data_IF_487731126254
#
_entry.id   IF_487731126254
#
_cell.length_a   1.000
_cell.length_b   1.000
_cell.length_c   1.000
_cell.angle_alpha   90.00
_cell.angle_beta   90.00
_cell.angle_gamma   90.00
#
_symmetry.space_group_name_H-M   'P 1'
#
loop_
_entity.id
_entity.type
_entity.pdbx_description
1 polymer ?
#
# COMPACT_ATOMS: atom_id res chain seq x y z
N UNK A 1 3.37 16.67 4.91
CA UNK A 1 3.16 15.41 3.95
C UNK A 1 1.68 14.62 4.28
N UNK A 2 0.54 14.87 3.40
CA UNK A 2 -0.82 14.26 4.13
C UNK A 2 -0.24 12.55 4.21
N UNK A 3 -0.60 12.57 5.46
CA UNK A 3 -1.16 10.70 4.92
C UNK A 3 -2.33 10.02 4.52
N UNK A 4 -2.34 10.70 3.06
CA UNK A 4 -2.53 8.97 2.50
C UNK A 4 -3.84 8.25 3.30
N UNK A 5 -5.21 8.95 2.80
CA UNK A 5 -6.46 8.24 2.84
C UNK A 5 -6.45 7.54 2.31
N UNK A 6 -6.71 5.66 2.66
CA UNK A 6 -6.68 4.79 1.72
C UNK A 6 -8.25 4.36 1.90
N UNK A 7 -8.81 5.17 1.23
CA UNK A 7 -10.40 4.06 1.08
C UNK A 7 -10.01 2.95 0.00
N UNK A 8 -10.18 2.07 0.90
CA UNK A 8 -10.77 0.83 0.56
C UNK A 8 -11.56 0.42 -0.26
N UNK A 9 -11.48 0.47 -2.09
CA UNK A 9 -12.49 -0.14 -2.03
C UNK A 9 -12.79 -1.84 -1.83
N UNK A 10 -14.00 -2.27 -1.53
CA UNK A 10 -14.82 -3.58 -0.91
C UNK A 10 -14.02 -4.54 -1.56
N UNK A 11 -13.46 -4.82 -2.56
CA UNK A 11 -12.83 -5.56 -3.64
C UNK A 11 -11.55 -6.32 -2.77
N UNK A 12 -10.96 -5.30 -2.47
CA UNK A 12 -9.48 -5.50 -1.58
C UNK A 12 -9.93 -6.35 -0.23
N UNK A 13 -11.04 -6.26 0.40
CA UNK A 13 -11.10 -7.01 1.87
C UNK A 13 -11.41 -8.22 1.51
N UNK A 14 -11.33 -8.88 0.01
CA UNK A 14 -11.56 -10.56 0.27
C UNK A 14 -10.15 -11.15 -0.24
N UNK A 15 -9.17 -10.71 0.08
CA UNK A 15 -7.99 -11.14 -0.04
C UNK A 15 -7.35 -10.89 1.29
N UNK A 16 -6.96 -11.86 1.82
CA UNK A 16 -6.64 -12.08 3.63
C UNK A 16 -5.11 -11.77 4.20
N UNK A 17 -4.40 -11.66 3.21
CA UNK A 17 -2.97 -11.83 3.30
C UNK A 17 -2.53 -10.54 2.15
N UNK A 18 -2.92 -8.72 2.51
CA UNK A 18 -2.51 -7.48 1.68
C UNK A 18 -1.83 -6.99 2.56
N UNK A 19 -0.44 -6.53 1.79
CA UNK A 19 0.51 -5.73 2.89
C UNK A 19 0.77 -4.22 1.66
N UNK A 20 1.18 -2.93 2.56
CA UNK A 20 1.16 -1.78 2.16
C UNK A 20 2.81 -1.88 2.02
N UNK A 21 3.08 -1.90 1.29
CA UNK A 21 4.44 -1.60 0.33
C UNK A 21 5.23 0.28 0.09
N UNK A 22 5.94 0.55 0.92
CA UNK A 22 6.49 2.35 0.81
C UNK A 22 7.68 2.05 -0.09
N UNK A 23 7.66 2.55 -1.47
CA UNK A 23 8.79 2.24 -2.19
C UNK A 23 9.73 3.86 -1.99
N UNK A 24 11.12 4.30 -1.96
CA UNK A 24 12.09 4.89 -1.92
C UNK A 24 11.71 5.97 -2.68
N UNK A 25 11.49 5.90 -4.03
CA UNK A 25 11.12 6.52 -5.26
C UNK A 25 9.75 6.27 -5.62
N UNK A 26 9.15 7.38 -6.51
CA UNK A 26 8.44 7.37 -7.14
C UNK A 26 8.23 6.20 -8.57
N UNK A 27 9.55 6.60 -8.92
CA UNK A 27 9.90 5.44 -10.16
C UNK A 27 10.04 4.05 -9.24
N UNK A 28 10.68 3.99 -8.64
CA UNK A 28 9.65 2.38 -7.78
C UNK A 28 9.06 1.46 -7.69
N UNK A 29 7.77 2.55 -7.48
CA UNK A 29 6.54 2.14 -6.95
C UNK A 29 5.90 2.28 -8.65
N UNK A 30 6.45 2.81 -9.45
CA UNK A 30 5.81 2.16 -11.05
C UNK A 30 6.60 1.30 -11.73
N UNK A 31 7.86 1.52 -11.41
CA UNK A 31 8.39 -0.29 -11.69
C UNK A 31 7.79 -1.58 -11.22
N UNK A 32 7.00 -1.24 -10.10
CA UNK A 32 6.54 -2.23 -8.97
C UNK A 32 4.84 -2.17 -9.57
N UNK A 33 4.50 -1.28 -10.08
CA UNK A 33 3.35 -1.68 -11.36
C UNK A 33 2.99 -2.05 -12.93
N UNK A 34 4.26 -1.54 -13.10
CA UNK A 34 4.57 -1.83 -14.34
C UNK A 34 4.91 -3.69 -14.25
N UNK A 35 5.48 -4.40 -12.92
CA UNK A 35 5.66 -5.91 -12.63
C UNK A 35 4.01 -6.20 -12.39
N UNK A 36 3.36 -5.59 -11.85
CA UNK A 36 2.21 -6.19 -11.37
C UNK A 36 1.03 -5.98 -12.65
N UNK A 37 1.33 -5.33 -14.33
CA UNK A 37 0.72 -5.34 -15.58
C UNK A 37 1.26 -7.16 -16.34
N UNK A 38 2.47 -7.83 -16.02
CA UNK A 38 3.10 -8.64 -16.49
C UNK A 38 1.88 -9.79 -16.48
N UNK A 39 2.00 -10.56 -17.61
CA UNK A 39 1.07 -11.77 -17.25
C UNK A 39 1.13 -12.33 -16.03
N UNK A 40 2.32 -12.91 -15.31
CA UNK A 40 2.49 -13.64 -14.13
C UNK A 40 1.56 -12.76 -12.70
N UNK A 41 1.37 -11.39 -12.81
CA UNK A 41 0.34 -10.97 -11.64
C UNK A 41 -0.86 -10.36 -12.08
N UNK A 42 -1.07 -10.02 -13.73
CA UNK A 42 -1.87 -9.48 -14.40
C UNK A 42 -2.96 -9.78 -13.29
N UNK A 43 -4.19 -8.89 -13.08
CA UNK A 43 -5.45 -9.08 -12.49
C UNK A 43 -4.92 -9.35 -10.73
N UNK A 44 -3.97 -8.85 -10.28
CA UNK A 44 -3.89 -9.30 -9.02
C UNK A 44 -4.46 -7.89 -8.33
N UNK A 45 -4.93 -8.12 -7.33
CA UNK A 45 -6.13 -6.83 -6.61
C UNK A 45 -4.65 -5.88 -5.70
N UNK A 46 -4.22 -4.37 -6.61
CA UNK A 46 -3.10 -3.46 -6.17
C UNK A 46 -4.15 -2.21 -5.99
N UNK A 47 -4.04 -1.21 -4.83
CA UNK A 47 -4.24 -0.31 -4.82
C UNK A 47 -3.00 0.80 -4.24
N UNK A 48 -3.03 2.50 -5.27
CA UNK A 48 -2.43 2.75 -4.97
C UNK A 48 -2.70 4.10 -3.34
N UNK A 49 -1.88 3.88 -2.69
CA UNK A 49 -1.95 4.41 -1.69
C UNK A 49 -1.63 6.15 -1.79
N UNK A 50 -0.47 6.43 -1.84
CA UNK A 50 -0.02 7.75 -2.52
C UNK A 50 1.02 7.67 -4.01
N UNK A 51 1.66 8.70 -3.76
CA UNK A 51 2.68 8.32 -5.21
C UNK A 51 3.76 7.37 -4.46
N UNK A 52 4.19 7.35 -3.86
CA UNK A 52 4.88 6.06 -3.09
C UNK A 52 5.16 4.69 -2.26
N UNK A 53 3.22 4.53 -2.06
CA UNK A 53 2.93 3.37 -1.63
C UNK A 53 2.11 2.79 -2.38
N UNK A 54 1.92 1.56 -2.52
CA UNK A 54 0.72 0.29 -3.06
C UNK A 54 0.89 -0.67 -1.75
N UNK A 55 -0.84 -0.71 -1.76
CA UNK A 55 -1.55 -1.96 -1.06
C UNK A 55 -1.08 -3.23 -2.28
N UNK A 56 -0.70 -4.44 -2.12
CA UNK A 56 -0.39 -5.44 -2.62
C UNK A 56 -0.70 -6.71 -1.92
N UNK A 57 -1.00 -7.92 -2.58
CA UNK A 57 -0.71 -8.81 -1.62
C UNK A 57 0.66 -9.53 -1.30
N UNK A 58 0.66 -10.07 -0.37
CA UNK A 58 2.05 -10.44 0.38
C UNK A 58 2.78 -11.49 -0.77
N UNK A 59 2.22 -12.49 -1.79
CA UNK A 59 3.10 -12.50 -3.12
C UNK A 59 3.55 -12.76 -3.43
N UNK A 60 3.34 -11.22 -3.94
CA UNK A 60 4.15 -10.24 -5.08
C UNK A 60 5.26 -9.45 -4.59
N UNK A 61 5.75 -9.53 -3.16
CA UNK A 61 6.45 -8.94 -2.70
C UNK A 61 7.49 -9.46 -2.82
N UNK A 62 8.13 -10.62 -2.35
CA UNK A 62 9.06 -11.60 -3.39
C UNK A 62 9.89 -11.01 -4.45
N UNK A 63 9.09 -10.69 -5.62
CA UNK A 63 9.08 -10.48 -6.97
C UNK A 63 9.46 -9.11 -6.84
N UNK A 64 8.75 -8.50 -6.31
CA UNK A 64 9.15 -6.74 -5.80
C UNK A 64 11.49 -6.78 -5.70
N UNK A 65 11.57 -7.61 -4.86
CA UNK A 65 13.12 -8.24 -4.46
C UNK A 65 13.36 -8.70 -4.97
N UNK A 66 13.39 -9.54 -6.15
CA UNK A 66 14.21 -10.06 -7.25
C UNK A 66 14.43 -8.71 -8.12
N UNK A 67 13.59 -8.11 -8.52
CA UNK A 67 13.95 -6.58 -9.16
C UNK A 67 14.61 -5.69 -8.55
N UNK A 68 15.17 -5.82 -7.37
CA UNK A 68 15.96 -4.83 -6.19
C UNK A 68 15.05 -3.72 -6.45
N UNK A 69 13.75 -3.61 -6.64
CA UNK A 69 13.40 -2.36 -6.00
C UNK A 69 13.62 -2.00 -4.63
N UNK A 70 13.76 -0.77 -4.27
CA UNK A 70 14.02 -0.44 -3.08
C UNK A 70 12.25 0.19 -2.23
N UNK A 71 11.98 -1.01 -1.13
CA UNK A 71 11.15 -0.89 -0.26
C UNK A 71 10.96 -1.42 0.81
N UNK A 72 10.36 -0.02 1.77
CA UNK A 72 9.66 -1.25 2.98
C UNK A 72 8.21 -1.45 3.23
N UNK A 73 8.65 -2.83 4.16
CA UNK A 73 7.11 -3.12 5.08
C UNK A 73 6.18 -1.89 5.53
N UNK A 74 5.13 -1.64 5.09
CA UNK A 74 4.37 -0.65 6.07
C UNK A 74 3.02 -1.18 6.90
N UNK A 75 2.93 -1.59 8.33
CA UNK A 75 2.00 -1.87 9.00
C UNK A 75 0.20 -1.35 8.27
N UNK A 76 -0.60 -1.91 8.00
CA UNK A 76 -1.96 -2.22 7.61
C UNK A 76 -2.32 -2.39 9.07
N UNK A 77 -2.65 -0.91 9.41
CA UNK A 77 -3.46 -0.91 10.76
C UNK A 77 -4.65 -1.37 10.16
N UNK A 78 -6.33 -2.29 10.57
CA UNK A 78 -7.16 -1.66 10.32
C UNK A 78 -8.23 -1.29 10.73
N UNK A 79 -9.22 -0.42 10.33
CA UNK A 79 -10.02 0.37 11.02
C UNK A 79 -10.67 0.11 12.51
N UNK A 80 -10.54 -1.11 12.32
CA UNK A 80 -10.90 -1.31 13.83
C UNK A 80 -10.41 -1.78 14.88
N UNK A 81 -8.82 -1.83 14.91
CA UNK A 81 -7.81 -1.87 15.23
C UNK A 81 -7.03 -0.49 15.43
N UNK A 82 -7.20 0.84 14.83
CA UNK A 82 -7.37 1.80 15.71
C UNK A 82 -8.12 2.70 16.43
N UNK A 83 -7.48 2.79 17.89
CA UNK A 83 -8.23 3.75 18.74
C UNK A 83 -8.69 4.88 18.48
N UNK A 84 -9.34 5.40 18.70
CA UNK A 84 -10.47 6.80 18.42
C UNK A 84 -9.48 7.86 18.49
N UNK A 85 -8.43 7.73 19.76
CA UNK A 85 -7.39 8.63 19.64
C UNK A 85 -5.82 8.74 18.91
N UNK A 86 -5.64 7.79 18.51
CA UNK A 86 -5.00 7.19 17.26
C UNK A 86 -5.47 7.99 16.02
N UNK A 87 -6.52 7.68 15.64
CA UNK A 87 -7.30 8.40 15.02
C UNK A 87 -7.39 9.97 14.44
N UNK A 88 -7.90 10.19 15.57
CA UNK A 88 -7.67 11.83 15.93
C UNK A 88 -6.17 12.56 15.56
N UNK A 89 -4.93 11.97 16.52
CA UNK A 89 -3.97 12.39 16.24
C UNK A 89 -3.37 12.22 14.74
N UNK A 90 -3.85 10.79 14.27
CA UNK A 90 -3.41 10.60 12.50
C UNK A 90 -4.52 12.03 12.10
N UNK A 91 -5.68 12.46 11.96
CA UNK A 91 -6.24 13.51 11.55
C UNK A 91 -5.67 14.52 11.95
N UNK A 92 -5.08 14.82 12.76
CA UNK A 92 -4.71 16.09 13.00
C UNK A 92 -2.86 16.68 12.15
N UNK A 93 -2.19 15.35 12.30
CA UNK A 93 -1.04 16.10 11.50
C UNK A 93 -1.35 15.49 10.29
N UNK A 94 -2.08 15.47 9.59
CA UNK A 94 -2.97 15.35 8.05
C UNK A 94 -3.50 16.52 7.90
N UNK A 95 -3.89 17.93 8.72
CA UNK A 95 -4.50 18.83 8.32
C UNK A 95 -5.73 18.94 8.00
N UNK A 96 -6.83 17.82 8.47
CA UNK A 96 -8.02 17.55 7.77
C UNK A 96 -8.70 17.94 9.50
N UNK A 97 -8.64 19.41 9.76
CA UNK A 97 -9.22 20.03 10.72
C UNK A 97 -8.93 21.89 10.22
#
# INVERSE_FOLDING_TARGET
MDPIKIERKAHILLYADIKAVAFKTVDDRDAAIDLLWTDNFRGIPSDVVDGKTLIVPAEVIPHFADQGLNFKMVQVVRPNEISSERLAKIRKEQGIF
#
